data_IF_719838948589
#
_entry.id   IF_719838948589
#
_cell.length_a   1.000
_cell.length_b   1.000
_cell.length_c   1.000
_cell.angle_alpha   90.00
_cell.angle_beta   90.00
_cell.angle_gamma   90.00
#
_symmetry.space_group_name_H-M   'P 1'
#
loop_
_entity.id
_entity.type
_entity.pdbx_description
1 polymer ?
#
# COMPACT_ATOMS: atom_id res chain seq x y z
N UNK A 1 3.42 4.93 -3.25
CA UNK A 1 3.42 3.64 -2.60
C UNK A 1 1.87 3.46 -2.08
N UNK A 2 1.16 4.49 -1.48
CA UNK A 2 -0.35 3.92 -1.18
C UNK A 2 -1.17 3.71 -2.58
N UNK A 3 -1.35 4.53 -3.54
CA UNK A 3 -1.77 4.59 -4.37
C UNK A 3 -1.90 2.58 -5.37
N UNK A 4 -1.03 2.31 -5.16
CA UNK A 4 -0.61 0.78 -5.82
C UNK A 4 -1.25 -0.52 -4.93
N UNK A 5 -1.24 0.12 -3.14
CA UNK A 5 -1.96 -0.52 -2.30
C UNK A 5 -3.55 -1.07 -2.80
N UNK A 6 -3.93 0.51 -2.91
CA UNK A 6 -5.17 0.79 -2.96
C UNK A 6 -5.72 0.41 -4.27
N UNK A 7 -4.88 0.32 -5.42
CA UNK A 7 -5.51 -0.05 -6.84
C UNK A 7 -5.64 -1.79 -6.66
N UNK A 8 -4.18 -2.46 -6.29
CA UNK A 8 -4.47 -4.00 -5.79
C UNK A 8 -5.64 -4.63 -4.63
N UNK A 9 -6.44 -3.41 -3.68
CA UNK A 9 -7.14 -3.66 -3.12
C UNK A 9 -8.95 -3.70 -4.04
N UNK A 10 -8.73 -3.04 -4.55
CA UNK A 10 -9.52 -2.92 -5.78
C UNK A 10 -10.21 -3.67 -6.73
N UNK A 11 -8.46 -3.94 -6.92
CA UNK A 11 -8.85 -5.13 -7.85
C UNK A 11 -9.19 -6.61 -7.32
N UNK A 12 -8.91 -6.79 -6.42
CA UNK A 12 -9.43 -7.86 -5.41
C UNK A 12 -10.53 -7.88 -5.21
N UNK A 13 -11.06 -6.87 -4.35
CA UNK A 13 -12.72 -6.71 -4.49
C UNK A 13 -13.38 -7.00 -5.29
N UNK A 14 -12.93 -6.59 -6.44
CA UNK A 14 -13.85 -6.02 -8.03
C UNK A 14 -13.70 -7.54 -8.22
N UNK A 15 -12.33 -8.91 -8.67
CA UNK A 15 -12.72 -10.30 -8.58
C UNK A 15 -13.74 -11.02 -7.32
N UNK A 16 -13.61 -10.50 -6.23
CA UNK A 16 -14.53 -11.60 -5.21
C UNK A 16 -15.65 -10.68 -6.00
N UNK A 17 -16.33 -9.76 -6.18
CA UNK A 17 -17.51 -9.50 -6.18
C UNK A 17 -17.90 -10.52 -7.41
N UNK A 18 -17.35 -10.33 -8.33
CA UNK A 18 -17.91 -11.47 -9.52
C UNK A 18 -17.88 -12.49 -9.21
N UNK A 19 -16.88 -12.78 -8.25
CA UNK A 19 -16.89 -14.70 -7.88
C UNK A 19 -18.06 -14.80 -6.88
N UNK A 20 -18.50 -14.09 -5.93
CA UNK A 20 -19.57 -13.86 -5.78
C UNK A 20 -21.12 -13.46 -6.13
N UNK A 21 -20.72 -12.73 -6.85
CA UNK A 21 -21.77 -12.08 -8.14
C UNK A 21 -22.56 -13.33 -8.96
N UNK A 22 -21.39 -14.35 -8.72
CA UNK A 22 -22.21 -15.72 -10.08
C UNK A 22 -22.41 -16.82 -9.16
N UNK A 23 -22.55 -16.32 -7.78
CA UNK A 23 -23.18 -17.46 -7.12
C UNK A 23 -24.71 -17.45 -6.67
N UNK A 24 -25.48 -16.14 -6.91
CA UNK A 24 -26.64 -16.16 -6.94
C UNK A 24 -27.11 -15.69 -5.72
N UNK A 25 -26.31 -15.45 -4.97
CA UNK A 25 -26.59 -14.90 -3.73
C UNK A 25 -27.26 -13.60 -3.53
N UNK A 26 -27.61 -12.97 -2.97
CA UNK A 26 -28.18 -11.37 -2.13
C UNK A 26 -26.70 -10.80 -2.30
N UNK A 27 -27.49 -9.72 -3.03
CA UNK A 27 -26.27 -8.58 -3.57
C UNK A 27 -25.80 -8.33 -2.03
N UNK A 28 -26.42 -7.78 -0.89
CA UNK A 28 -25.66 -7.65 0.39
C UNK A 28 -24.75 -8.56 0.64
N UNK A 29 -24.96 -10.24 0.68
CA UNK A 29 -24.26 -10.95 1.21
C UNK A 29 -22.94 -11.02 0.52
N UNK A 30 -23.16 -10.94 -0.88
CA UNK A 30 -22.01 -10.31 -2.15
C UNK A 30 -20.99 -9.25 -1.43
N UNK A 31 -21.62 -7.93 -1.02
CA UNK A 31 -21.12 -7.29 -1.01
C UNK A 31 -20.30 -7.30 0.43
N UNK A 32 -20.86 -7.61 1.66
CA UNK A 32 -20.38 -7.81 2.71
C UNK A 32 -19.33 -9.00 2.67
N UNK A 33 -19.45 -9.97 1.79
CA UNK A 33 -18.19 -11.34 1.81
C UNK A 33 -17.26 -10.21 1.02
N UNK A 34 -17.28 -9.43 0.00
CA UNK A 34 -16.06 -9.24 -0.76
C UNK A 34 -15.78 -8.20 -0.03
N UNK A 35 -16.25 -7.25 0.83
CA UNK A 35 -15.62 -6.08 1.64
C UNK A 35 -15.03 -6.59 2.63
N UNK A 36 -15.12 -7.93 3.21
CA UNK A 36 -13.92 -8.72 4.15
C UNK A 36 -13.22 -9.14 3.30
N UNK A 37 -13.32 -9.38 2.34
CA UNK A 37 -11.77 -9.77 1.80
C UNK A 37 -10.83 -8.55 1.13
N UNK A 38 -11.86 -7.50 0.97
CA UNK A 38 -11.32 -6.15 0.75
C UNK A 38 -10.20 -5.84 2.02
N UNK A 39 -11.16 -5.96 2.55
CA UNK A 39 -10.30 -5.71 4.24
C UNK A 39 -9.12 -6.17 4.75
N UNK A 40 -9.41 -7.49 4.45
CA UNK A 40 -8.48 -8.50 4.93
C UNK A 40 -6.69 -8.40 3.99
N UNK A 41 -7.25 -8.36 2.81
CA UNK A 41 -5.96 -7.84 1.62
C UNK A 41 -5.34 -6.31 1.98
N UNK A 42 -6.21 -5.33 2.66
CA UNK A 42 -5.70 -4.03 2.56
C UNK A 42 -4.65 -4.24 3.91
N UNK A 43 -5.31 -5.24 5.44
CA UNK A 43 -4.45 -5.16 6.52
C UNK A 43 -3.12 -6.14 6.03
N UNK A 44 -3.24 -7.49 5.44
CA UNK A 44 -2.53 -7.89 5.03
C UNK A 44 -1.10 -6.96 3.99
N UNK A 45 -1.89 -6.40 3.46
CA UNK A 45 -0.49 -5.42 2.14
C UNK A 45 0.23 -4.33 3.40
N UNK A 46 -0.58 -3.90 4.21
CA UNK A 46 -0.31 -2.87 4.98
C UNK A 46 1.08 -3.17 6.15
N UNK A 47 0.67 -5.06 6.62
CA UNK A 47 1.59 -5.18 7.51
C UNK A 47 2.33 -5.67 6.72
N UNK A 48 3.13 -6.48 5.21
CA UNK A 48 3.53 -6.51 4.91
C UNK A 48 4.85 -5.11 4.08
N UNK A 49 3.95 -4.11 4.25
CA UNK A 49 4.78 -2.96 3.52
C UNK A 49 5.60 -2.26 5.31
N UNK A 50 4.93 -2.75 6.34
CA UNK A 50 5.49 -2.40 7.74
C UNK A 50 6.85 -3.24 8.23
N UNK A 51 6.49 -4.91 7.99
CA UNK A 51 7.50 -5.53 7.85
C UNK A 51 8.54 -5.76 7.06
N UNK A 52 8.39 -5.76 5.97
CA UNK A 52 9.39 -5.08 4.85
C UNK A 52 10.48 -3.72 4.74
N UNK A 53 9.15 -2.88 5.23
CA UNK A 53 10.07 -1.04 5.43
C UNK A 53 10.56 -1.63 6.98
N UNK A 54 10.97 -2.15 7.96
CA UNK A 54 11.16 -2.13 8.83
C UNK A 54 12.60 -2.89 8.12
N UNK A 55 12.50 -4.22 7.80
CA UNK A 55 13.82 -4.78 7.01
C UNK A 55 14.71 -3.69 6.11
N UNK A 56 13.99 -3.19 5.76
CA UNK A 56 14.60 -2.40 4.72
C UNK A 56 15.51 -1.11 5.13
N UNK A 57 14.94 -0.92 5.94
CA UNK A 57 15.18 0.77 7.02
C UNK A 57 16.82 0.07 7.73
N UNK A 58 17.22 -1.08 7.82
CA UNK A 58 18.75 -1.20 7.97
C UNK A 58 19.60 -1.40 7.68
N UNK A 59 19.37 -1.08 6.16
CA UNK A 59 20.48 -1.28 4.86
C UNK A 59 20.22 0.25 3.70
N UNK A 60 19.76 1.52 4.77
CA UNK A 60 19.77 3.05 3.69
C UNK A 60 20.31 3.53 4.73
N UNK A 61 21.58 4.39 3.98
CA UNK A 61 22.71 4.69 5.00
C UNK A 61 22.23 6.41 5.24
N UNK A 62 22.46 6.71 6.27
CA UNK A 62 22.18 8.41 7.02
C UNK A 62 23.05 9.44 5.97
N UNK A 63 23.25 9.47 4.59
CA UNK A 63 23.88 10.37 3.75
C UNK A 63 22.73 10.85 2.50
N UNK A 64 21.63 11.55 2.99
CA UNK A 64 20.99 12.60 2.03
C UNK A 64 20.76 14.11 2.49
N UNK A 65 21.06 14.59 3.43
CA UNK A 65 21.31 15.95 3.64
C UNK A 65 22.59 16.77 4.19
N UNK A 66 23.27 16.12 3.89
CA UNK A 66 24.71 17.02 4.24
C UNK A 66 25.22 17.47 2.75
N UNK A 67 24.40 17.77 2.05
CA UNK A 67 25.59 18.25 0.36
C UNK A 67 24.30 18.98 -0.44
N UNK A 68 23.07 19.56 0.65
CA UNK A 68 22.55 20.50 0.29
C UNK A 68 22.69 22.10 0.94
N UNK A 69 23.86 21.98 1.89
CA UNK A 69 24.13 22.89 2.66
C UNK A 69 25.69 23.78 2.07
N UNK A 70 26.46 23.16 1.47
CA UNK A 70 27.40 23.46 0.96
C UNK A 70 27.27 24.48 -0.12
N UNK A 71 26.40 24.44 -1.05
CA UNK A 71 26.09 25.05 -2.49
C UNK A 71 25.64 26.62 -1.42
N UNK A 72 25.07 26.98 -0.84
CA UNK A 72 24.77 28.15 0.12
C UNK A 72 25.61 28.73 0.17
N UNK A 73 26.65 28.30 0.65
CA UNK A 73 27.94 29.19 0.89
C UNK A 73 29.02 29.25 0.12
N UNK A 74 28.93 29.75 -0.90
CA UNK A 74 29.83 29.96 -1.89
C UNK A 74 29.02 31.05 -2.61
N UNK A 75 27.90 31.53 -2.49
CA UNK A 75 27.39 33.01 -3.20
C UNK A 75 27.79 34.24 -2.03
N UNK A 76 28.47 34.45 -1.42
CA UNK A 76 28.70 35.21 -0.57
C UNK A 76 30.17 35.51 -0.05
N UNK A 77 31.27 35.03 -0.91
CA UNK A 77 32.38 35.72 -0.71
C UNK A 77 32.84 36.64 -2.24
#
# INVERSE_FOLDING_TARGET
MNKLIFQIGILGFCIATVVFGGTGGSILDIVSRSFIVFVGIVLAATAVVLVGGTMASKDAPAKSNAKQQEAATEKHT
#
